data_IF_943114194987
#
_entry.id   IF_943114194987
#
_cell.length_a   1.000
_cell.length_b   1.000
_cell.length_c   1.000
_cell.angle_alpha   90.00
_cell.angle_beta   90.00
_cell.angle_gamma   90.00
#
_symmetry.space_group_name_H-M   'P 1'
#
loop_
_entity.id
_entity.type
_entity.pdbx_description
1 polymer ?
#
# COMPACT_ATOMS: atom_id res chain seq x y z
N UNK A 1 -4.77 0.64 18.48
CA UNK A 1 -4.72 1.30 17.02
C UNK A 1 -3.26 0.91 16.27
N UNK A 2 -3.40 0.18 15.45
CA UNK A 2 -2.05 -0.06 14.28
C UNK A 2 -1.24 0.49 13.19
N UNK A 3 -0.34 0.15 12.82
CA UNK A 3 0.11 0.37 11.62
C UNK A 3 0.30 -0.73 10.31
N UNK A 4 -0.17 -0.12 9.52
CA UNK A 4 0.03 -0.75 8.47
C UNK A 4 1.29 -0.97 7.98
N UNK A 5 1.66 -2.46 7.49
CA UNK A 5 3.19 -2.91 6.84
C UNK A 5 3.27 -3.12 5.95
N UNK A 6 4.10 -3.45 4.99
CA UNK A 6 4.65 -4.09 4.05
C UNK A 6 6.10 -4.86 5.07
N UNK A 7 6.18 -5.88 4.86
CA UNK A 7 7.28 -7.06 5.06
C UNK A 7 7.78 -7.19 4.17
N UNK A 8 8.79 -7.47 3.92
CA UNK A 8 10.23 -8.56 2.68
C UNK A 8 10.99 -9.24 3.37
N UNK A 9 10.57 -10.68 2.90
CA UNK A 9 11.07 -11.86 3.43
C UNK A 9 12.26 -12.50 2.52
N UNK A 10 13.64 -12.65 2.70
CA UNK A 10 14.10 -13.79 2.08
C UNK A 10 13.02 -15.16 1.92
N UNK A 11 13.19 -15.27 0.59
CA UNK A 11 12.74 -16.49 0.21
C UNK A 11 13.17 -17.64 0.48
N UNK A 12 13.79 -18.60 0.42
CA UNK A 12 14.51 -19.53 1.16
C UNK A 12 14.53 -19.44 2.59
N UNK A 13 14.62 -18.82 2.89
CA UNK A 13 15.31 -18.60 4.19
C UNK A 13 13.81 -17.93 5.41
N UNK A 14 12.97 -17.41 5.01
CA UNK A 14 12.29 -17.06 5.40
C UNK A 14 12.56 -15.68 6.44
N UNK A 15 13.75 -15.58 6.75
CA UNK A 15 14.31 -13.99 6.91
C UNK A 15 14.05 -12.70 6.81
N UNK A 16 13.01 -11.89 7.61
CA UNK A 16 13.19 -10.86 7.16
C UNK A 16 13.77 -9.92 6.96
N UNK A 17 14.18 -9.38 5.55
CA UNK A 17 15.25 -8.04 5.29
C UNK A 17 14.55 -6.73 5.48
N UNK A 18 13.57 -6.42 5.43
CA UNK A 18 13.24 -5.14 5.69
C UNK A 18 11.51 -4.91 6.14
N UNK A 19 11.40 -4.18 6.61
CA UNK A 19 9.71 -3.80 6.66
C UNK A 19 9.21 -2.47 6.67
N UNK A 20 8.41 -1.87 6.09
CA UNK A 20 8.04 -0.70 5.93
C UNK A 20 6.85 -0.34 6.83
N UNK A 21 6.75 0.77 7.60
CA UNK A 21 5.47 0.95 8.38
C UNK A 21 4.63 2.24 7.72
N UNK A 22 3.59 2.38 7.79
CA UNK A 22 2.60 3.22 6.93
C UNK A 22 2.81 4.28 7.99
N UNK A 23 2.70 5.96 8.13
CA UNK A 23 2.56 6.69 8.99
C UNK A 23 1.25 6.82 9.46
N UNK A 24 0.00 6.98 8.83
CA UNK A 24 -1.57 6.63 8.94
C UNK A 24 -1.59 5.71 9.84
N UNK A 25 -2.55 5.56 11.06
CA UNK A 25 -3.65 4.93 11.92
C UNK A 25 -4.13 4.11 11.25
N UNK A 26 -4.41 2.86 11.36
CA UNK A 26 -5.26 1.63 10.27
C UNK A 26 -6.56 2.25 11.29
N UNK A 27 -7.73 2.71 10.97
CA UNK A 27 -8.76 2.73 11.44
C UNK A 27 -10.31 1.93 11.36
N UNK A 28 -9.69 1.14 10.01
CA UNK A 28 -10.84 0.61 9.87
C UNK A 28 -11.54 -0.63 11.00
N UNK A 29 -12.97 -1.05 10.71
CA UNK A 29 -13.30 -1.58 11.96
C UNK A 29 -12.68 -3.05 11.95
N UNK A 30 -12.45 -3.85 11.05
CA UNK A 30 -11.81 -4.76 10.68
C UNK A 30 -10.17 -5.00 10.55
N UNK A 31 -9.71 -5.55 12.41
CA UNK A 31 -7.80 -5.05 11.88
C UNK A 31 -7.97 -6.59 11.19
N UNK A 32 -7.52 -6.52 9.76
CA UNK A 32 -6.96 -7.51 9.53
C UNK A 32 -5.64 -7.19 8.65
N UNK A 33 -5.34 -5.77 8.45
CA UNK A 33 -4.37 -4.94 7.93
C UNK A 33 -4.57 -4.44 6.25
N UNK A 34 -3.46 -4.26 6.00
CA UNK A 34 -4.08 -3.78 4.40
C UNK A 34 -4.39 -5.12 3.95
N UNK A 35 -5.56 -4.65 2.91
CA UNK A 35 -6.37 -5.64 1.65
C UNK A 35 -6.37 -6.20 0.24
N UNK A 36 -4.92 -5.38 -0.05
CA UNK A 36 -4.50 -4.92 -1.29
C UNK A 36 -2.77 -5.96 -1.36
N UNK A 37 -3.02 -6.59 -2.49
CA UNK A 37 -1.64 -7.12 -2.92
C UNK A 37 -0.51 -6.32 -3.30
N UNK A 38 0.37 -6.48 -3.17
CA UNK A 38 1.92 -5.53 -3.93
C UNK A 38 2.10 -5.64 -5.26
N UNK A 39 2.07 -4.56 -6.12
CA UNK A 39 2.49 -4.62 -6.96
C UNK A 39 4.16 -4.18 -7.38
N UNK A 40 4.70 -5.51 -8.47
CA UNK A 40 6.24 -5.18 -8.30
C UNK A 40 6.32 -4.84 -9.62
N UNK A 41 7.29 -3.80 -10.06
CA UNK A 41 7.82 -3.71 -11.63
C UNK A 41 9.02 -2.84 -11.70
N UNK A 42 10.09 -3.43 -12.22
CA UNK A 42 11.21 -2.41 -12.63
C UNK A 42 11.86 -1.95 -11.38
N UNK A 43 11.98 -2.95 -9.97
CA UNK A 43 12.74 -2.42 -8.98
C UNK A 43 11.90 -1.04 -8.26
N UNK A 44 10.40 -1.27 -8.25
CA UNK A 44 9.53 -0.84 -7.20
C UNK A 44 8.41 -1.32 -6.81
N UNK A 45 7.53 -1.56 -5.97
CA UNK A 45 6.69 -2.31 -4.93
C UNK A 45 5.92 -1.52 -4.80
N UNK A 46 5.14 -1.35 -5.37
CA UNK A 46 3.13 -0.36 -5.42
C UNK A 46 2.77 -1.16 -4.44
N UNK A 47 1.94 -0.85 -3.38
CA UNK A 47 0.90 -0.63 -2.34
C UNK A 47 0.21 0.22 -2.34
N UNK A 48 -0.93 -0.68 -1.89
CA UNK A 48 -2.37 0.47 -1.37
C UNK A 48 -2.53 0.18 0.27
N UNK A 49 -2.61 0.78 0.99
CA UNK A 49 -3.05 0.89 2.41
C UNK A 49 -4.66 0.71 2.30
N UNK A 50 -5.34 0.17 3.30
CA UNK A 50 -6.59 0.19 3.24
C UNK A 50 -7.02 1.38 3.51
N UNK A 51 -6.24 2.42 4.09
CA UNK A 51 -6.81 3.81 4.40
C UNK A 51 -6.42 4.69 3.44
N UNK A 52 -5.81 4.10 2.15
CA UNK A 52 -5.77 5.32 1.01
C UNK A 52 -4.78 5.95 0.64
N UNK A 53 -3.22 5.72 1.56
CA UNK A 53 -2.11 5.56 0.92
C UNK A 53 -1.53 4.71 -0.10
N UNK A 54 -1.32 5.13 -1.10
CA UNK A 54 -0.36 4.62 -2.66
C UNK A 54 1.08 5.07 -2.34
N UNK A 55 1.63 4.13 -1.91
CA UNK A 55 3.22 4.53 -1.60
C UNK A 55 3.71 3.02 -2.86
N UNK A 56 4.81 4.19 -3.29
CA UNK A 56 5.94 2.97 -3.77
C UNK A 56 6.99 2.83 -3.34
N UNK A 57 7.78 2.03 -2.80
CA UNK A 57 8.85 1.80 -2.48
C UNK A 57 9.85 1.13 -3.26
N UNK A 58 11.26 1.38 -3.03
CA UNK A 58 11.97 0.75 -3.64
C UNK A 58 12.15 -1.10 -3.18
N UNK A 59 13.11 -1.77 -3.95
CA UNK A 59 13.40 -2.98 -3.18
C UNK A 59 14.44 -3.25 -2.04
N UNK A 60 14.77 -1.95 -1.84
CA UNK A 60 15.55 -1.96 -0.33
C UNK A 60 14.38 -1.26 0.91
N UNK A 61 13.13 -1.54 0.60
CA UNK A 61 11.89 -1.12 1.02
C UNK A 61 11.60 0.81 1.44
N UNK A 62 12.98 1.69 0.80
CA UNK A 62 12.15 2.94 1.16
C UNK A 62 11.42 3.43 0.26
N UNK A 63 11.30 4.54 0.73
CA UNK A 63 9.77 5.22 -0.09
C UNK A 63 10.40 6.08 -1.12
N UNK A 64 9.75 5.91 -2.23
CA UNK A 64 10.19 6.61 -3.41
C UNK A 64 9.42 8.06 -3.71
N UNK A 65 8.11 7.37 -3.63
CA UNK A 65 6.82 8.24 -3.36
C UNK A 65 5.70 7.98 -2.65
N UNK A 66 4.63 8.91 -2.72
CA UNK A 66 3.72 8.48 -1.97
C UNK A 66 2.49 9.33 -3.01
N UNK A 67 0.97 8.84 -2.80
CA UNK A 67 -0.25 9.64 -2.46
C UNK A 67 -1.18 9.16 -2.09
N UNK A 68 -2.35 10.09 -1.60
CA UNK A 68 -2.96 9.96 -0.31
C UNK A 68 -4.59 10.01 -1.25
N UNK A 69 -5.27 9.41 -1.30
CA UNK A 69 -6.71 9.21 -2.30
C UNK A 69 -7.58 10.08 -1.10
N UNK A 70 -7.35 10.61 0.15
CA UNK A 70 -8.38 11.56 0.87
C UNK A 70 -7.99 13.10 0.66
N UNK A 71 -6.37 13.07 0.38
CA UNK A 71 -6.00 14.40 0.53
C UNK A 71 -6.06 15.33 -0.93
N UNK A 72 -5.79 14.12 -1.94
CA UNK A 72 -5.55 14.43 -3.44
C UNK A 72 -7.12 14.86 -4.03
N UNK A 73 -8.27 14.02 -4.05
CA UNK A 73 -9.58 13.54 -5.02
C UNK A 73 -10.72 13.46 -3.75
N UNK A 74 -10.59 13.55 -2.40
CA UNK A 74 -11.36 13.44 -1.32
C UNK A 74 -11.93 12.40 -1.39
N UNK A 75 -11.56 11.31 -1.86
CA UNK A 75 -12.27 10.27 -1.57
C UNK A 75 -12.65 9.78 -0.49
N UNK A 76 -13.81 8.84 0.27
CA UNK A 76 -13.70 8.63 1.49
C UNK A 76 -13.09 7.40 1.50
N UNK A 77 -12.91 7.04 3.09
CA UNK A 77 -12.22 5.24 3.34
C UNK A 77 -13.59 4.65 3.60
N UNK A 78 -14.00 3.70 2.30
CA UNK A 78 -14.90 3.15 2.25
C UNK A 78 -14.76 1.89 3.64
N UNK A 79 -16.23 2.01 4.06
CA UNK A 79 -16.38 0.67 5.11
C UNK A 79 -15.22 -0.62 5.78
N UNK A 80 -14.73 -1.46 4.54
CA UNK A 80 -13.91 -2.48 4.15
C UNK A 80 -12.79 -1.79 3.97
N UNK A 81 -12.30 -0.19 4.30
CA UNK A 81 -11.04 -0.47 3.61
C UNK A 81 -10.70 -0.38 1.58
N UNK A 82 -9.67 0.02 1.26
CA UNK A 82 -9.44 0.17 0.26
C UNK A 82 -8.79 -1.30 0.15
N UNK A 83 -8.80 -1.96 -1.27
CA UNK A 83 -8.60 -3.55 -1.26
C UNK A 83 -8.21 -3.47 -2.72
N UNK A 84 -8.59 -2.59 -3.80
CA UNK A 84 -8.07 -2.87 -5.25
C UNK A 84 -6.57 -2.81 -5.50
N UNK A 85 -6.19 -4.20 -6.00
CA UNK A 85 -4.39 -3.95 -6.10
C UNK A 85 -3.81 -2.96 -7.39
N UNK A 86 -3.16 -2.24 -7.09
CA UNK A 86 -2.45 -1.24 -8.16
C UNK A 86 -1.62 -2.12 -9.38
N UNK A 87 -2.24 -1.59 -10.49
CA UNK A 87 -1.83 -2.15 -11.77
C UNK A 87 -0.61 -1.64 -12.39
N UNK A 88 0.55 -2.04 -12.46
CA UNK A 88 1.25 -1.14 -13.50
C UNK A 88 0.94 -1.51 -14.60
N UNK A 89 1.40 -0.74 -15.92
CA UNK A 89 1.11 -0.69 -17.06
C UNK A 89 1.94 -0.11 -18.28
N UNK A 90 2.96 0.01 -18.76
CA UNK A 90 3.52 0.92 -19.88
C UNK A 90 4.15 2.26 -18.68
N UNK A 91 4.68 1.69 -17.39
CA UNK A 91 5.13 2.96 -16.65
C UNK A 91 4.12 3.49 -15.96
N UNK A 92 3.02 2.74 -16.17
CA UNK A 92 1.90 3.95 -15.63
C UNK A 92 0.99 3.09 -14.08
N UNK A 93 1.03 3.53 -13.04
CA UNK A 93 0.33 3.11 -12.17
C UNK A 93 -1.08 3.32 -12.05
N UNK A 94 -1.91 2.38 -12.37
CA UNK A 94 -3.17 2.56 -12.23
C UNK A 94 -3.96 2.09 -10.93
N UNK A 95 -5.24 2.62 -10.55
CA UNK A 95 -5.58 2.51 -9.07
C UNK A 95 -7.08 2.64 -9.29
N UNK A 96 -7.73 1.91 -8.71
CA UNK A 96 -9.30 2.48 -8.28
C UNK A 96 -9.47 3.21 -6.47
N UNK A 97 -9.65 4.22 -6.84
CA UNK A 97 -9.49 5.77 -6.15
C UNK A 97 -10.77 5.46 -5.13
N UNK A 98 -12.04 4.85 -5.77
CA UNK A 98 -12.99 4.88 -4.87
C UNK A 98 -13.54 6.54 -5.24
N UNK A 99 -14.82 6.70 -4.69
CA UNK A 99 -15.43 8.11 -4.52
C UNK A 99 -17.06 7.54 -4.01
N UNK A 100 -18.19 8.24 -3.72
CA UNK A 100 -19.45 8.08 -3.34
C UNK A 100 -20.22 7.38 -4.17
#
# INVERSE_FOLDING_TARGET
KGKEQVRCFDAETGRQIWIHREARDYEVSYPGGPRSTPTVDGGQVVVLGAMGQLTCLGTDGKVQWRRDFGKEYGAPVPMWGHSAAPLVHGGTVICMVGGE
#
